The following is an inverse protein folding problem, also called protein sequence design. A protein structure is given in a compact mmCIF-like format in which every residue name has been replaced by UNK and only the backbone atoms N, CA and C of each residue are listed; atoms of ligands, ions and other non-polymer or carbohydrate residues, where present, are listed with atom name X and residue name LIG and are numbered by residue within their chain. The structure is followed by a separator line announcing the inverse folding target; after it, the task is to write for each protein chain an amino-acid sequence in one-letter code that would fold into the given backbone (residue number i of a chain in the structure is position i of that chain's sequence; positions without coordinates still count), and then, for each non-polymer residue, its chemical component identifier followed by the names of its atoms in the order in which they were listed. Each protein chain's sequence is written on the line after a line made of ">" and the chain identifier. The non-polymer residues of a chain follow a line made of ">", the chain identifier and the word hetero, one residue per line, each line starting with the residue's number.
data_IF_025469356605
#
_entry.id   IF_025469356605
#
_cell.length_a   1.000
_cell.length_b   1.000
_cell.length_c   1.000
_cell.angle_alpha   90.00
_cell.angle_beta   90.00
_cell.angle_gamma   90.00
#
_symmetry.space_group_name_H-M   'P 1'
#
loop_
_entity.id
_entity.type
_entity.pdbx_description
1 polymer ?
#
# COMPACT_ATOMS: atom_id res chain seq x y z
N UNK A 1 -10.19 -23.35 -9.22
CA UNK A 1 -8.58 -23.44 -9.53
C UNK A 1 -8.66 -21.69 -10.70
N UNK A 2 -9.57 -21.55 -11.39
CA UNK A 2 -10.02 -20.65 -12.67
C UNK A 2 -10.24 -19.14 -12.25
N UNK A 3 -10.73 -18.95 -10.79
CA UNK A 3 -10.70 -17.98 -10.22
C UNK A 3 -9.34 -17.27 -9.63
N UNK A 4 -8.10 -17.78 -9.72
CA UNK A 4 -7.09 -17.63 -9.12
C UNK A 4 -6.58 -16.45 -10.02
N UNK A 5 -6.11 -17.44 -11.05
CA UNK A 5 -5.83 -17.06 -12.38
C UNK A 5 -6.01 -16.08 -12.76
N UNK A 6 -7.66 -15.67 -12.86
CA UNK A 6 -8.30 -14.40 -13.67
C UNK A 6 -8.10 -13.49 -12.71
N UNK A 7 -8.06 -13.68 -11.40
CA UNK A 7 -7.96 -12.35 -10.16
C UNK A 7 -6.38 -11.69 -10.65
N UNK A 8 -5.17 -12.58 -10.01
CA UNK A 8 -3.56 -12.01 -10.95
C UNK A 8 -3.23 -11.43 -12.35
N UNK A 9 -4.12 -12.08 -13.35
CA UNK A 9 -4.26 -11.20 -14.33
C UNK A 9 -4.72 -9.71 -14.59
N UNK A 10 -5.82 -9.61 -13.37
CA UNK A 10 -6.81 -8.42 -13.42
C UNK A 10 -5.61 -7.50 -12.70
N UNK A 11 -5.10 -7.96 -11.49
CA UNK A 11 -3.65 -7.16 -10.67
C UNK A 11 -2.58 -6.45 -11.58
N UNK A 12 -2.41 -7.42 -12.58
CA UNK A 12 -1.27 -6.92 -13.53
C UNK A 12 -1.52 -5.86 -14.22
N UNK A 13 -2.30 -6.69 -14.96
CA UNK A 13 -2.89 -5.22 -16.07
C UNK A 13 -3.36 -4.01 -15.12
N UNK A 14 -3.90 -4.28 -14.06
CA UNK A 14 -3.97 -3.08 -13.21
C UNK A 14 -2.87 -1.99 -12.87
N UNK A 15 -1.30 -2.70 -12.37
CA UNK A 15 -0.36 -2.33 -11.63
C UNK A 15 0.23 -1.40 -13.25
N UNK A 16 0.49 -2.67 -13.92
CA UNK A 16 1.00 -1.61 -15.75
C UNK A 16 0.17 -0.15 -15.91
N UNK A 17 -0.98 -0.19 -15.72
CA UNK A 17 -1.66 1.11 -16.30
C UNK A 17 -1.43 1.86 -14.57
N UNK A 18 -1.42 1.87 -13.74
CA UNK A 18 -0.70 2.57 -12.67
C UNK A 18 0.40 3.04 -12.72
N UNK A 19 1.16 2.36 -12.99
CA UNK A 19 2.92 2.72 -13.20
C UNK A 19 3.20 3.57 -14.56
N UNK A 20 2.33 3.08 -15.67
CA UNK A 20 2.56 3.73 -16.74
C UNK A 20 1.88 5.57 -16.40
N UNK A 21 0.48 5.84 -15.73
CA UNK A 21 -0.20 7.14 -15.45
C UNK A 21 1.05 7.56 -14.67
N UNK A 22 1.71 7.21 -13.50
CA UNK A 22 2.70 7.34 -12.69
C UNK A 22 3.85 8.24 -13.73
N UNK A 23 4.65 7.27 -14.30
CA UNK A 23 5.32 7.90 -15.86
C UNK A 23 5.28 8.76 -16.43
N UNK A 24 4.03 8.94 -16.98
CA UNK A 24 3.71 9.89 -17.73
C UNK A 24 3.60 11.71 -16.53
N UNK A 25 3.80 11.71 -15.02
CA UNK A 25 3.20 12.37 -14.75
C UNK A 25 2.19 12.90 -14.41
N UNK A 26 1.11 11.78 -14.50
CA UNK A 26 0.01 12.37 -14.31
C UNK A 26 -0.53 12.13 -12.79
N UNK A 27 0.52 12.62 -12.17
CA UNK A 27 0.34 12.82 -10.23
C UNK A 27 -1.38 13.45 -10.53
N UNK A 28 -2.52 12.80 -9.81
CA UNK A 28 -3.43 13.33 -9.92
C UNK A 28 -3.65 14.75 -8.44
N UNK A 29 -2.27 14.34 -7.52
CA UNK A 29 -2.20 15.61 -7.06
C UNK A 29 -1.86 17.02 -8.10
N UNK A 30 -2.87 17.88 -7.29
CA UNK A 30 -2.50 19.55 -8.34
C UNK A 30 -0.97 19.80 -7.83
N UNK A 31 0.19 19.27 -7.74
CA UNK A 31 1.43 19.77 -7.90
C UNK A 31 1.96 18.96 -9.22
N UNK A 32 1.01 17.63 -9.40
CA UNK A 32 1.88 17.23 -11.11
C UNK A 32 2.98 16.38 -10.76
N UNK A 33 3.82 16.68 -9.92
CA UNK A 33 4.75 15.47 -9.24
C UNK A 33 4.89 15.07 -7.71
N UNK A 34 5.19 13.82 -7.92
CA UNK A 34 5.97 13.15 -6.26
C UNK A 34 6.68 13.97 -5.29
N UNK A 35 5.92 13.83 -4.02
CA UNK A 35 6.67 14.17 -3.38
C UNK A 35 7.81 13.55 -2.59
N UNK A 36 9.18 14.44 -3.03
CA UNK A 36 10.27 14.14 -2.92
C UNK A 36 10.65 13.24 -1.09
N UNK A 37 10.30 13.80 -0.26
CA UNK A 37 10.21 13.01 0.93
C UNK A 37 9.49 11.41 1.27
N UNK A 38 8.78 11.30 -0.20
CA UNK A 38 7.68 9.37 0.07
C UNK A 38 8.23 8.88 -1.17
N UNK A 39 9.41 9.51 -2.51
CA UNK A 39 9.39 9.24 -3.65
C UNK A 39 10.35 7.61 -3.44
N UNK A 40 11.37 7.81 -2.60
CA UNK A 40 12.46 6.38 -2.38
C UNK A 40 11.01 4.97 -1.95
N UNK A 41 10.31 5.31 -1.24
CA UNK A 41 9.39 4.87 -0.95
C UNK A 41 7.89 4.25 -1.57
N UNK A 42 7.76 5.15 -2.14
CA UNK A 42 6.77 4.86 -3.46
C UNK A 42 7.69 3.84 -4.63
N UNK A 43 8.45 4.39 -4.83
CA UNK A 43 9.14 3.34 -6.37
C UNK A 43 9.91 2.04 -5.62
N UNK A 44 10.35 2.23 -4.47
CA UNK A 44 10.16 0.59 -3.57
C UNK A 44 8.85 -0.18 -3.39
N UNK A 45 7.81 0.23 -3.12
CA UNK A 45 6.74 -0.26 -3.22
C UNK A 45 6.38 -0.96 -4.61
N UNK A 46 6.52 0.17 -5.15
CA UNK A 46 6.22 -0.02 -7.25
C UNK A 46 6.90 -1.07 -7.83
N UNK A 47 8.29 -1.50 -7.59
CA UNK A 47 8.79 -2.44 -7.75
C UNK A 47 8.61 -3.81 -7.35
N UNK A 48 8.04 -4.21 -6.22
CA UNK A 48 7.06 -5.43 -5.85
C UNK A 48 5.94 -5.67 -6.22
N UNK A 49 6.10 -7.06 -6.75
CA UNK A 49 5.02 -7.82 -7.87
C UNK A 49 4.05 -7.90 -6.77
N UNK A 50 3.61 -7.73 -5.73
CA UNK A 50 2.51 -7.75 -5.16
C UNK A 50 1.74 -6.11 -5.08
N UNK A 51 2.84 -5.21 -5.15
CA UNK A 51 2.02 -4.11 -4.84
C UNK A 51 2.18 -3.10 -5.28
N UNK A 52 1.15 -2.41 -5.23
CA UNK A 52 1.07 -0.75 -6.69
C UNK A 52 0.95 0.42 -6.01
N UNK A 53 1.21 1.49 -6.10
CA UNK A 53 0.68 2.72 -5.22
C UNK A 53 -0.52 3.46 -5.67
N UNK A 54 -1.45 3.88 -5.97
CA UNK A 54 -2.34 4.73 -6.42
C UNK A 54 -2.67 6.02 -6.21
N UNK A 55 -2.26 6.23 -4.87
CA UNK A 55 -2.21 7.88 -4.67
C UNK A 55 -1.37 7.95 -3.69
N UNK A 56 -0.92 9.23 -3.10
CA UNK A 56 0.13 9.26 -1.89
C UNK A 56 0.02 11.15 -2.18
N UNK A 57 0.58 11.79 -0.70
CA UNK A 57 0.49 12.93 0.12
C UNK A 57 1.54 12.60 1.12
N UNK A 58 2.69 13.27 1.09
CA UNK A 58 3.95 13.32 2.23
C UNK A 58 3.23 14.39 3.18
N UNK A 59 2.20 14.87 3.11
CA UNK A 59 1.62 15.74 4.39
C UNK A 59 2.16 17.18 3.89
N UNK A 60 1.06 18.37 4.21
CA UNK A 60 1.39 19.66 3.77
C UNK A 60 0.56 20.28 4.73
N UNK A 61 0.82 21.26 4.75
CA UNK A 61 0.93 22.68 5.86
C UNK A 61 -0.38 23.66 4.54
N UNK A 62 -0.74 24.02 5.13
CA UNK A 62 -2.40 24.86 4.25
C UNK A 62 -2.79 25.79 4.53
N UNK A 63 -3.04 26.93 4.26
CA UNK A 63 -4.45 27.87 4.25
C UNK A 63 -5.04 28.03 3.12
N UNK A 64 -6.41 27.53 3.53
CA UNK A 64 -7.37 27.39 2.46
C UNK A 64 -8.99 27.77 2.91
N UNK A 65 -9.28 28.57 1.70
CA UNK A 65 -10.57 29.38 2.02
C UNK A 65 -11.96 28.24 1.73
N UNK A 66 -12.69 27.62 2.31
CA UNK A 66 -13.75 26.96 1.87
C UNK A 66 -14.81 28.16 2.05
N UNK A 67 -14.99 27.50 0.49
CA UNK A 67 -16.69 28.84 0.17
C UNK A 67 -17.58 27.77 0.16
N UNK A 68 -18.44 28.70 0.83
CA UNK A 68 -19.78 27.75 0.96
C UNK A 68 -20.42 27.75 0.16
N UNK A 69 -20.00 27.23 -1.10
CA UNK A 69 -20.96 26.93 -2.15
C UNK A 69 -21.68 25.60 -2.32
N UNK A 70 -23.41 24.98 -1.81
CA UNK A 70 -24.31 23.77 -1.45
C UNK A 70 -23.73 23.26 -2.43
N UNK A 71 -23.77 23.68 -3.71
CA UNK A 71 -23.36 22.84 -5.20
C UNK A 71 -22.41 22.31 -5.92
N UNK A 72 -20.99 23.37 -4.85
CA UNK A 72 -19.72 23.03 -5.61
C UNK A 72 -18.79 23.33 -4.58
N UNK A 73 -17.80 22.43 -3.91
CA UNK A 73 -17.00 22.28 -3.08
C UNK A 73 -15.71 22.53 -3.36
N UNK A 74 -15.89 24.14 -4.09
CA UNK A 74 -15.04 24.73 -4.44
C UNK A 74 -14.14 25.46 -3.03
N UNK A 75 -13.29 25.84 -2.97
CA UNK A 75 -12.18 26.16 -2.28
C UNK A 75 -10.84 26.90 -2.67
N UNK A 76 -10.20 28.03 -2.55
CA UNK A 76 -8.75 28.49 -2.80
C UNK A 76 -7.72 28.35 -1.43
N UNK A 77 -6.70 28.03 -2.03
CA UNK A 77 -5.34 27.67 -1.62
C UNK A 77 -4.67 28.81 -1.82
N UNK A 78 -4.87 29.27 -0.27
CA UNK A 78 -3.55 30.68 -0.02
C UNK A 78 -2.60 30.37 0.44
N UNK A 79 -2.29 29.13 0.78
CA UNK A 79 -1.09 28.61 0.99
C UNK A 79 -1.05 27.12 0.84
N UNK A 80 -0.44 26.38 0.34
CA UNK A 80 0.15 24.98 0.18
C UNK A 80 1.53 24.90 -0.02
N UNK A 81 2.03 24.18 1.20
CA UNK A 81 3.39 23.41 1.33
C UNK A 81 3.49 21.90 1.67
N UNK A 82 4.53 21.55 1.16
CA UNK A 82 4.88 19.81 1.35
C UNK A 82 6.47 19.89 2.16
N UNK A 83 6.55 21.02 2.77
CA UNK A 83 7.65 21.25 3.42
C UNK A 83 7.17 22.13 4.45
N UNK A 84 8.47 22.14 5.64
CA UNK A 84 8.39 23.20 6.88
C UNK A 84 7.64 24.76 5.91
N UNK A 85 6.84 25.54 6.56
CA UNK A 85 6.75 26.94 6.59
C UNK A 85 7.22 27.92 7.57
N UNK A 86 8.01 28.90 7.06
CA UNK A 86 8.01 30.35 8.13
C UNK A 86 6.86 31.00 8.05
N UNK A 87 6.84 31.32 9.51
CA UNK A 87 6.22 32.25 9.90
C UNK A 87 5.67 33.69 9.01
N UNK A 88 6.74 34.20 8.55
CA UNK A 88 6.43 35.11 7.71
C UNK A 88 6.32 34.96 5.97
N UNK A 89 5.89 33.51 5.47
CA UNK A 89 5.30 33.30 4.80
C UNK A 89 3.80 32.84 5.13
N UNK A 90 3.38 32.29 6.06
CA UNK A 90 2.02 32.14 6.46
C UNK A 90 1.13 33.04 6.59
N UNK A 91 2.51 34.44 7.37
CA UNK A 91 1.63 35.74 7.71
C UNK A 91 1.13 36.52 6.11
N UNK A 92 2.57 36.68 5.15
CA UNK A 92 2.13 37.06 4.11
C UNK A 92 0.77 36.22 3.23
N UNK A 93 0.40 35.11 3.43
CA UNK A 93 -0.75 34.22 3.32
C UNK A 93 -1.72 34.49 3.86
N UNK A 94 -1.97 34.73 5.35
CA UNK A 94 -3.04 35.30 6.01
C UNK A 94 -3.63 37.04 5.74
N UNK A 95 -2.12 37.70 5.31
CA UNK A 95 -2.58 38.94 4.57
C UNK A 95 -3.07 38.81 3.07
N UNK A 96 -3.14 37.89 2.52
CA UNK A 96 -4.03 38.00 1.37
C UNK A 96 -5.15 38.57 1.06
N UNK A 97 -5.80 39.15 0.52
CA UNK A 97 -6.81 40.13 0.24
C UNK A 97 -8.03 39.28 -0.33
N UNK A 98 -7.83 38.20 -0.90
CA UNK A 98 -8.58 37.03 -1.15
C UNK A 98 -9.15 36.99 0.32
N UNK A 99 -8.83 37.06 1.01
CA UNK A 99 -9.58 36.62 2.34
C UNK A 99 -10.77 37.37 2.78
N UNK A 100 -10.66 38.76 2.50
CA UNK A 100 -11.17 39.47 2.96
C UNK A 100 -13.12 39.37 1.85
N UNK A 101 -12.69 38.36 0.32
CA UNK A 101 -13.76 38.02 -0.60
C UNK A 101 -14.37 36.63 0.11
N UNK A 102 -13.65 36.22 1.34
CA UNK A 102 -14.49 34.72 1.46
C UNK A 102 -15.61 34.90 1.67
N UNK A 103 -16.42 33.61 1.74
CA UNK A 103 -17.62 33.53 2.28
C UNK A 103 -17.06 32.05 2.80
N UNK A 104 -17.40 32.30 4.12
CA UNK A 104 -17.06 30.88 4.80
C UNK A 104 -15.38 30.66 5.58
N UNK A 105 -15.33 29.56 6.08
CA UNK A 105 -14.06 29.46 6.87
C UNK A 105 -13.06 29.56 6.27
N UNK A 106 -11.96 30.28 6.58
CA UNK A 106 -10.69 30.07 6.18
C UNK A 106 -9.94 29.35 7.22
N UNK A 107 -9.26 28.27 6.40
CA UNK A 107 -8.72 27.14 7.55
C UNK A 107 -7.46 27.14 7.46
N UNK A 108 -6.69 26.93 8.86
CA UNK A 108 -5.34 26.51 8.64
C UNK A 108 -5.37 25.47 8.85
N UNK A 109 -4.51 24.58 8.58
CA UNK A 109 -4.75 23.04 8.19
C UNK A 109 -3.07 22.02 8.36
N UNK A 110 -2.61 21.19 8.87
CA UNK A 110 -1.60 20.74 8.72
C UNK A 110 -2.48 19.00 8.53
N UNK A 111 -2.23 18.23 6.95
CA UNK A 111 -2.63 17.29 6.61
C UNK A 111 -1.48 16.51 6.98
N UNK A 112 -1.54 15.39 7.00
CA UNK A 112 -0.48 14.02 7.48
C UNK A 112 -0.21 13.47 5.85
N UNK A 113 1.08 12.56 6.11
CA UNK A 113 0.81 11.92 5.20
C UNK A 113 -0.46 10.64 4.98
N UNK A 114 -0.33 11.04 3.86
CA UNK A 114 -1.32 9.45 3.35
C UNK A 114 -0.79 9.00 1.93
N UNK A 115 -1.16 7.66 1.84
CA UNK A 115 -0.76 6.40 0.67
C UNK A 115 -2.16 5.40 0.52
N UNK A 116 -1.86 5.17 -0.91
CA UNK A 116 -3.00 4.28 -1.07
C UNK A 116 -2.17 3.34 -1.50
N UNK A 117 -2.38 1.99 -1.84
CA UNK A 117 -1.79 0.88 -2.16
C UNK A 117 -2.79 -0.29 -2.23
N UNK A 118 -2.75 -0.48 -3.94
CA UNK A 118 -3.52 -1.99 -4.20
C UNK A 118 -2.55 -2.98 -4.12
N UNK A 119 -3.00 -4.35 -3.34
CA UNK A 119 -2.36 -5.19 -2.83
C UNK A 119 -2.89 -6.57 -3.71
N UNK A 120 -2.16 -7.16 -4.58
CA UNK A 120 -2.30 -8.65 -5.17
C UNK A 120 -3.61 -9.33 -4.66
N UNK A 121 -3.06 -9.60 -3.61
CA UNK A 121 -4.14 -10.84 -2.17
C UNK A 121 -4.56 -10.02 -1.15
N UNK A 122 -5.54 -10.56 -0.51
CA UNK A 122 -6.10 -10.25 1.04
C UNK A 122 -4.35 -10.19 1.72
N UNK A 123 -4.25 -11.25 1.75
CA UNK A 123 -2.97 -11.76 2.61
C UNK A 123 -1.55 -10.77 2.10
N UNK A 124 -1.55 -10.24 1.42
CA UNK A 124 -0.34 -9.19 1.58
C UNK A 124 -1.04 -7.86 1.56
N UNK A 125 -2.04 -7.58 1.47
CA UNK A 125 -2.96 -6.54 1.96
C UNK A 125 -3.11 -6.53 3.75
N UNK A 126 -2.94 -8.03 3.78
CA UNK A 126 -2.94 -7.77 5.64
C UNK A 126 -1.84 -7.80 6.57
N UNK A 127 -0.76 -8.21 5.72
CA UNK A 127 0.89 -7.81 5.94
C UNK A 127 0.89 -6.30 6.28
N UNK A 128 0.85 -5.86 4.64
CA UNK A 128 1.07 -4.30 4.57
C UNK A 128 0.41 -3.51 5.29
N UNK A 129 -0.97 -4.14 6.00
CA UNK A 129 -1.98 -3.74 6.70
C UNK A 129 -0.96 -3.79 8.53
N UNK A 130 -0.71 -4.42 8.98
CA UNK A 130 0.04 -5.14 9.79
C UNK A 130 1.38 -4.32 10.14
N UNK A 131 1.71 -4.08 9.38
CA UNK A 131 3.29 -3.45 8.93
C UNK A 131 2.59 -1.77 9.37
N UNK A 132 1.68 -1.74 8.68
CA UNK A 132 1.75 0.24 8.92
C UNK A 132 1.46 0.42 10.22
N UNK A 133 0.28 -0.87 10.92
CA UNK A 133 0.23 -0.50 12.22
C UNK A 133 1.19 -0.52 13.39
N UNK A 134 2.32 -1.85 13.31
CA UNK A 134 3.25 -1.61 13.90
C UNK A 134 4.50 -0.60 13.88
N UNK A 135 4.36 0.69 12.53
CA UNK A 135 5.40 1.63 12.71
C UNK A 135 4.47 2.65 13.31
N UNK A 136 3.20 2.36 14.19
CA UNK A 136 2.59 3.50 14.52
C UNK A 136 1.85 4.53 13.45
N UNK A 137 1.17 3.85 12.53
CA UNK A 137 0.13 4.50 11.78
C UNK A 137 -1.20 4.17 12.43
N UNK A 138 -1.52 5.27 12.52
CA UNK A 138 -3.03 4.55 13.13
C UNK A 138 -4.00 4.31 11.54
N UNK A 139 -4.75 3.41 11.83
CA UNK A 139 -6.01 3.39 10.27
C UNK A 139 -7.32 3.77 10.66
N UNK A 140 -7.72 4.72 10.00
CA UNK A 140 -9.03 4.63 10.36
C UNK A 140 -9.84 3.50 9.37
N UNK A 141 -10.09 2.25 9.76
CA UNK A 141 -10.18 1.10 8.94
C UNK A 141 -9.37 1.16 7.84
N UNK A 142 -9.13 -0.38 7.70
CA UNK A 142 -8.98 -0.81 6.16
C UNK A 142 -10.23 -0.72 5.84
N UNK A 143 -10.44 0.07 5.41
CA UNK A 143 -11.93 -0.69 4.29
C UNK A 143 -10.71 -1.00 3.13
N UNK A 144 -10.84 -2.45 3.86
CA UNK A 144 -11.09 -3.47 2.86
C UNK A 144 -12.16 -3.44 1.91
N UNK A 145 -12.50 -1.93 1.12
CA UNK A 145 -13.31 -2.61 0.26
C UNK A 145 -12.92 -2.66 -0.76
N UNK A 146 -13.99 -3.76 -0.46
CA UNK A 146 -15.00 -4.64 -1.57
C UNK A 146 -15.69 -3.96 -2.25
N UNK A 147 -15.13 -3.24 -3.25
CA UNK A 147 -15.67 -2.71 -3.77
C UNK A 147 -16.49 -3.42 -5.04
N UNK A 148 -17.28 -3.74 -5.28
CA UNK A 148 -18.45 -3.82 -6.11
C UNK A 148 -18.17 -2.81 -7.01
N UNK A 149 -17.99 -3.60 -8.48
CA UNK A 149 -17.20 -2.86 -9.28
C UNK A 149 -17.05 -0.97 -9.39
N UNK A 150 -15.89 -0.96 -9.28
CA UNK A 150 -15.33 0.16 -9.19
C UNK A 150 -15.27 1.23 -10.89
N UNK A 151 -16.15 1.63 -11.58
CA UNK A 151 -16.26 2.59 -12.40
C UNK A 151 -15.44 3.14 -12.24
N UNK A 152 -13.99 2.50 -12.92
CA UNK A 152 -12.53 3.84 -13.48
C UNK A 152 -13.65 4.74 -14.81
N UNK A 153 -13.37 5.87 -14.91
CA UNK A 153 -13.30 6.45 -16.00
C UNK A 153 -13.20 5.69 -17.47
N UNK A 154 -13.09 4.28 -17.38
CA UNK A 154 -12.56 3.53 -18.51
C UNK A 154 -13.31 1.89 -18.21
N UNK A 155 -14.10 2.26 -18.27
CA UNK A 155 -15.34 0.93 -18.01
C UNK A 155 -15.13 0.12 -16.97
N UNK A 156 -15.79 -0.81 -17.06
CA UNK A 156 -16.81 -1.43 -15.86
C UNK A 156 -15.28 -2.93 -15.69
N UNK A 157 -14.76 -2.97 -14.25
CA UNK A 157 -13.74 -3.64 -14.20
C UNK A 157 -14.63 -4.76 -13.07
N UNK A 158 -14.99 -5.96 -13.79
CA UNK A 158 -15.82 -6.64 -12.72
C UNK A 158 -14.30 -7.32 -11.82
N UNK A 159 -13.75 -7.19 -10.94
CA UNK A 159 -13.12 -7.79 -9.90
C UNK A 159 -12.93 -6.96 -8.74
N UNK A 160 -12.52 -8.13 -7.94
CA UNK A 160 -12.07 -7.97 -5.93
C UNK A 160 -10.68 -7.10 -5.99
N UNK A 161 -10.58 -6.22 -5.42
CA UNK A 161 -9.43 -5.08 -5.53
C UNK A 161 -8.93 -4.91 -4.38
N UNK A 162 -8.08 -5.74 -3.56
CA UNK A 162 -7.71 -4.83 -2.46
C UNK A 162 -6.59 -3.62 -1.97
N UNK A 163 -7.40 -3.10 -1.71
CA UNK A 163 -6.66 -1.71 -1.49
C UNK A 163 -6.32 -1.41 0.03
N UNK A 164 -5.25 -1.11 0.85
CA UNK A 164 -5.35 -0.57 1.67
C UNK A 164 -4.57 1.15 1.84
N UNK A 165 -5.63 1.83 2.62
CA UNK A 165 -4.81 2.95 3.03
C UNK A 165 -4.51 3.54 4.68
N UNK A 166 -3.22 3.89 4.10
CA UNK A 166 -2.13 4.05 5.16
C UNK A 166 -2.42 5.65 5.58
N UNK A 167 -2.68 5.77 6.33
CA UNK A 167 -2.94 7.50 7.07
C UNK A 167 -2.40 7.70 8.61
N UNK A 168 -2.23 8.82 9.34
CA UNK A 168 -2.04 9.20 10.26
C UNK A 168 -2.49 10.21 10.93
N UNK A 169 -2.72 10.01 12.30
CA UNK A 169 -3.50 10.55 13.18
C UNK A 169 -3.18 12.49 13.45
N UNK A 170 -2.10 12.27 13.03
CA UNK A 170 -1.53 13.82 12.97
C UNK A 170 -1.96 14.81 12.66
N UNK A 171 -3.07 15.91 12.99
CA UNK A 171 -4.15 16.94 12.55
C UNK A 171 -4.02 18.12 13.00
N UNK A 172 -3.91 19.12 12.15
CA UNK A 172 -4.25 20.66 13.18
C UNK A 172 -5.48 21.21 11.97
N UNK A 173 -6.16 21.23 12.69
CA UNK A 173 -7.36 22.45 11.67
C UNK A 173 -8.05 23.31 12.76
N UNK A 174 -7.44 24.61 12.56
CA UNK A 174 -8.17 25.85 13.21
C UNK A 174 -8.30 26.99 12.02
N UNK A 175 -9.45 27.55 12.56
CA UNK A 175 -10.30 28.40 11.62
C UNK A 175 -9.52 29.79 12.23
N UNK A 176 -8.94 30.69 11.25
CA UNK A 176 -7.99 31.82 11.31
C UNK A 176 -8.62 33.22 10.48
N UNK A 177 -9.72 33.00 10.07
CA UNK A 177 -10.81 33.74 9.25
C UNK A 177 -12.29 33.36 9.17
N UNK A 178 -13.32 33.98 8.94
CA UNK A 178 -14.62 33.63 8.44
C UNK A 178 -15.48 34.59 8.03
N UNK A 179 -15.47 34.36 6.68
CA UNK A 179 -16.32 35.39 6.12
C UNK A 179 -16.01 36.90 6.15
N UNK A 180 -14.77 37.00 5.15
CA UNK A 180 -14.07 37.99 5.31
C UNK A 180 -13.34 38.78 6.63
N UNK A 181 -13.86 38.30 7.14
CA UNK A 181 -13.21 38.64 8.85
C UNK A 181 -11.96 38.21 9.42
N UNK A 182 -10.50 38.48 9.52
CA UNK A 182 -9.89 37.81 10.49
C UNK A 182 -9.85 37.38 11.74
N UNK A 183 -10.08 36.48 12.32
CA UNK A 183 -10.03 36.35 13.47
C UNK A 183 -9.37 36.40 14.73
N UNK A 184 -8.10 36.18 14.06
CA UNK A 184 -6.16 35.76 15.03
C UNK A 184 -5.49 36.34 14.21
N UNK A 185 -4.78 36.92 15.49
CA UNK A 185 -3.49 37.86 15.37
C UNK A 185 -2.60 37.30 14.85
N UNK A 186 -1.26 37.95 14.22
CA UNK A 186 0.13 37.24 13.86
C UNK A 186 0.48 36.32 14.96
N UNK A 187 0.55 37.01 16.15
CA UNK A 187 1.34 35.73 16.74
C UNK A 187 0.43 34.41 17.29
N UNK A 188 -0.68 34.34 17.03
CA UNK A 188 -1.59 32.91 16.75
C UNK A 188 -1.08 32.26 15.60
N UNK A 189 -1.17 33.04 14.61
CA UNK A 189 -0.42 32.60 13.18
C UNK A 189 1.10 32.00 13.61
N UNK A 190 1.47 32.33 14.14
CA UNK A 190 3.21 32.05 14.56
C UNK A 190 3.18 30.90 15.45
N UNK A 191 2.19 30.67 15.73
CA UNK A 191 1.89 29.66 16.85
C UNK A 191 1.69 28.35 16.33
N UNK A 192 0.85 28.55 15.34
CA UNK A 192 -0.15 27.44 14.05
C UNK A 192 1.11 27.18 13.91
N UNK A 193 1.78 27.76 12.91
CA UNK A 193 3.32 27.70 12.23
C UNK A 193 4.25 26.65 12.73
N UNK A 194 4.43 27.22 14.19
CA UNK A 194 5.61 26.15 15.60
C UNK A 194 4.72 24.73 15.42
N UNK A 195 3.42 24.68 15.59
CA UNK A 195 2.92 23.52 15.68
C UNK A 195 2.71 22.34 14.49
N UNK A 196 2.35 23.03 13.62
CA UNK A 196 2.35 22.02 12.26
C UNK A 196 3.86 22.03 12.06
N UNK A 197 4.88 22.71 11.97
CA UNK A 197 6.30 22.17 11.91
C UNK A 197 6.42 21.15 12.78
N UNK A 198 6.34 20.95 13.65
CA UNK A 198 6.34 20.29 14.77
C UNK A 198 5.56 18.85 14.29
N UNK A 199 4.61 19.19 13.98
CA UNK A 199 3.47 17.89 13.05
C UNK A 199 4.10 17.25 11.93
N UNK A 200 5.06 18.15 11.69
CA UNK A 200 5.46 17.59 9.79
C UNK A 200 6.63 17.05 9.95
N UNK A 201 7.10 16.86 11.29
CA UNK A 201 8.86 16.80 11.74
C UNK A 201 8.39 14.96 12.12
N UNK A 202 7.31 14.86 12.82
CA UNK A 202 6.99 13.90 13.66
C UNK A 202 6.38 12.66 12.61
N UNK A 203 5.63 13.57 11.64
CA UNK A 203 5.25 13.26 10.08
C UNK A 203 5.91 12.17 9.36
N UNK A 204 7.39 13.34 9.21
CA UNK A 204 8.40 12.00 8.39
C UNK A 204 9.08 11.33 9.28
N UNK A 205 9.19 11.72 10.63
CA UNK A 205 9.99 10.42 11.01
C UNK A 205 9.18 9.02 11.38
N UNK A 206 7.45 9.00 11.07
CA UNK A 206 6.55 8.05 11.05
C UNK A 206 6.92 7.57 9.87
N UNK A 207 6.83 8.26 8.65
CA UNK A 207 7.06 7.88 7.04
C UNK A 207 8.90 6.70 7.12
N UNK A 208 9.81 7.54 7.84
CA UNK A 208 10.96 7.15 8.08
C UNK A 208 10.82 5.42 8.62
N UNK A 209 9.98 5.43 9.19
CA UNK A 209 9.93 4.63 9.67
C UNK A 209 8.96 3.12 9.35
N UNK A 210 7.81 3.90 8.81
CA UNK A 210 6.79 2.87 8.05
C UNK A 210 7.79 2.13 6.78
N UNK A 211 8.87 3.00 5.97
CA UNK A 211 9.68 2.62 5.53
C UNK A 211 10.87 1.45 5.63
N UNK A 212 10.94 1.89 6.53
CA UNK A 212 11.92 0.73 7.48
C UNK A 212 11.50 -0.89 7.45
N UNK A 213 9.72 -0.31 8.34
CA UNK A 213 9.20 -1.70 8.34
C UNK A 213 8.63 -2.44 6.98
N UNK A 214 8.43 -1.66 5.98
CA UNK A 214 7.64 -2.51 4.71
C UNK A 214 9.14 -2.91 4.17
N UNK A 215 10.04 -2.17 4.06
CA UNK A 215 11.61 -2.88 3.82
C UNK A 215 11.48 -4.23 4.42
N UNK A 216 11.72 -4.46 5.94
CA UNK A 216 11.89 -5.84 6.72
C UNK A 216 10.50 -6.73 6.38
N UNK A 217 9.52 -5.95 6.18
CA UNK A 217 8.25 -7.33 5.82
C UNK A 217 8.70 -8.29 4.58
N UNK A 218 9.22 -7.49 3.61
CA UNK A 218 9.24 -8.16 2.50
C UNK A 218 10.54 -8.51 2.52
N UNK A 219 11.84 -8.59 3.12
CA UNK A 219 12.89 -9.37 3.49
C UNK A 219 12.38 -10.46 4.41
N UNK A 220 11.33 -10.38 5.26
CA UNK A 220 10.82 -11.81 5.85
C UNK A 220 9.77 -12.86 4.84
N UNK A 221 9.85 -12.34 4.24
CA UNK A 221 8.64 -12.87 3.42
C UNK A 221 9.61 -13.19 2.22
N UNK A 222 10.40 -13.26 1.29
CA UNK A 222 11.49 -13.23 0.89
C UNK A 222 12.08 -14.74 1.28
N UNK A 223 12.52 -14.66 2.59
CA UNK A 223 13.59 -15.77 3.42
C UNK A 223 12.09 -16.44 3.59
N UNK A 224 11.08 -16.30 4.07
CA UNK A 224 9.96 -17.46 3.90
C UNK A 224 9.58 -18.06 2.98
N UNK A 225 9.66 -17.64 1.65
CA UNK A 225 10.11 -18.40 0.28
C UNK A 225 10.61 -19.40 0.15
N UNK A 226 12.20 -18.76 0.22
CA UNK A 226 13.19 -19.43 -0.11
C UNK A 226 13.28 -20.88 0.89
N UNK A 227 13.19 -20.55 2.52
CA UNK A 227 12.90 -21.68 3.21
C UNK A 227 11.87 -23.14 2.84
N UNK A 228 10.52 -22.55 2.06
CA UNK A 228 9.53 -23.65 2.17
C UNK A 228 10.33 -24.04 0.59
N UNK A 229 10.67 -23.14 -0.38
CA UNK A 229 11.29 -23.70 -1.94
C UNK A 229 12.21 -25.57 -1.19
N UNK A 230 13.20 -24.93 0.15
CA UNK A 230 14.06 -25.61 0.07
C UNK A 230 13.56 -26.88 0.81
N UNK A 231 12.71 -26.56 1.71
CA UNK A 231 11.39 -28.08 2.54
C UNK A 231 11.01 -29.03 1.24
N UNK A 232 10.34 -28.11 -0.19
CA UNK A 232 9.79 -28.95 -0.99
C UNK A 232 10.40 -29.75 -1.53
N UNK A 233 11.76 -29.39 -1.91
CA UNK A 233 12.61 -30.03 -2.62
C UNK A 233 13.53 -30.51 -1.93
N UNK A 234 13.56 -30.87 -0.89
CA UNK A 234 13.95 -31.98 0.22
C UNK A 234 12.76 -32.94 0.32
N UNK A 235 11.57 -33.01 0.57
CA UNK A 235 10.54 -33.44 0.26
C UNK A 235 10.67 -34.64 -1.17
N UNK A 236 10.57 -33.80 -2.17
CA UNK A 236 10.56 -34.47 -3.12
C UNK A 236 12.04 -34.94 -3.73
N UNK A 237 13.40 -34.53 -2.91
CA UNK A 237 14.28 -35.74 -3.28
C UNK A 237 14.10 -37.13 -2.26
N UNK A 238 13.47 -36.65 -1.10
CA UNK A 238 12.81 -37.74 -0.49
C UNK A 238 11.82 -38.92 -1.05
N UNK A 239 10.99 -38.56 -1.68
CA UNK A 239 9.97 -39.35 -2.15
C UNK A 239 10.96 -39.99 -3.21
N UNK A 240 11.71 -39.15 -4.59
CA UNK A 240 12.30 -40.18 -5.17
C UNK A 240 13.67 -41.35 -4.55
N UNK A 241 13.89 -40.80 -3.57
CA UNK A 241 14.97 -41.43 -2.74
C UNK A 241 14.60 -42.94 -1.99
N UNK A 242 13.32 -42.97 -1.87
CA UNK A 242 12.58 -44.02 -1.09
C UNK A 242 11.86 -45.00 -2.30
N UNK A 243 11.57 -44.26 -3.87
CA UNK A 243 11.02 -44.83 -4.77
C UNK A 243 12.28 -46.08 -5.46
N UNK A 244 13.65 -45.35 -5.39
CA UNK A 244 14.86 -46.16 -6.08
C UNK A 244 15.03 -47.33 -4.87
N UNK A 245 15.05 -47.14 -3.60
CA UNK A 245 14.96 -48.44 -3.14
C UNK A 245 14.08 -49.40 -2.84
N UNK A 246 13.01 -49.59 -4.13
CA UNK A 246 12.29 -50.87 -3.95
C UNK A 246 13.11 -52.18 -3.40
N UNK A 247 12.61 -53.03 -2.82
CA UNK A 247 13.79 -53.84 -2.63
C UNK A 247 13.81 -55.11 -3.78
N UNK A 248 15.20 -55.27 -3.90
CA UNK A 248 15.33 -56.32 -4.70
C UNK A 248 14.83 -57.95 -4.58
N UNK A 249 14.11 -58.60 -5.55
CA UNK A 249 13.42 -59.67 -5.89
C UNK A 249 14.01 -60.68 -4.96
N UNK A 250 13.68 -61.33 -4.15
CA UNK A 250 13.97 -62.44 -3.47
C UNK A 250 14.41 -63.51 -4.33
N UNK A 251 15.69 -64.11 -4.24
CA UNK A 251 15.80 -65.35 -5.08
C UNK A 251 15.38 -67.07 -4.44
N UNK A 252 14.52 -67.53 -5.06
CA UNK A 252 14.34 -68.82 -4.49
C UNK A 252 13.56 -69.86 -5.58
N UNK A 253 14.43 -70.54 -6.45
CA UNK A 253 14.90 -71.98 -5.79
C UNK A 253 14.30 -72.91 -6.73
N UNK A 254 14.11 -73.40 -7.91
CA UNK A 254 13.76 -74.21 -8.43
C UNK A 254 14.47 -75.53 -8.08
N UNK A 255 13.78 -76.66 -7.33
CA UNK A 255 14.64 -78.08 -7.62
C UNK A 255 13.64 -78.59 -8.72
N UNK A 256 14.31 -79.66 -9.54
CA UNK A 256 14.03 -80.60 -10.38
C UNK A 256 14.02 -81.61 -9.48
N UNK A 257 13.00 -82.70 -9.30
CA UNK A 257 12.73 -83.90 -9.32
C UNK A 257 12.21 -84.72 -10.58
N UNK A 258 13.29 -85.47 -11.35
CA UNK A 258 12.95 -86.36 -11.99
C UNK A 258 12.50 -87.60 -11.04
N UNK A 259 10.91 -88.19 -12.07
CA UNK A 259 10.36 -89.34 -12.14
C UNK A 259 10.19 -89.94 -13.02
N UNK A 260 10.97 -91.45 -13.49
CA UNK A 260 10.86 -92.14 -14.46
C UNK A 260 10.91 -93.71 -13.58
N UNK A 261 10.17 -94.64 -14.41
CA UNK A 261 8.88 -94.77 -14.37
C UNK A 261 8.96 -96.89 -13.79
N UNK A 262 8.07 -97.15 -13.58
CA UNK A 262 7.79 -98.71 -12.96
C UNK A 262 6.33 -98.97 -13.53
N UNK A 263 6.40 -99.99 -14.69
CA UNK A 263 5.35 -100.96 -15.13
C UNK A 263 5.22 -101.83 -14.06
N UNK A 264 3.91 -101.96 -13.98
CA UNK A 264 3.21 -103.21 -13.70
C UNK A 264 1.44 -103.54 -14.08
N UNK A 265 1.14 -103.88 -15.10
CA UNK A 265 -0.21 -103.96 -15.32
C UNK A 265 -1.34 -104.66 -14.26
N UNK A 266 -2.56 -104.03 -14.14
CA UNK A 266 -3.34 -105.55 -14.50
C UNK A 266 -5.15 -105.02 -15.04
N UNK A 267 -5.34 -105.31 -16.28
CA UNK A 267 -6.73 -105.72 -16.98
C UNK A 267 -6.49 -104.76 -18.49
#
# INVERSE_FOLDING_TARGET
>A
MRGGEQVDREFDVSKARVLEQLQLCLDNSKKGALDAPIEALLNFINELDDYVTTSSCSGRIALFCEQQDARKRTGTWLLASHDVVTVEAAAAAYQDERIRDSQGPVMFKFEPFVLHVQCRTLERARDFLKTALDCGLRLWMASLCMCAPCISNSGLVLGKKFMVAVRTTLKLESPVAYDGQRLVDEAYIACLVQMANDMFAENLQRIARFETGVRAMVARQAEQATRALEREHARQARKHSQMAVAPAAKPTSTPAEAEEPILSLDF
#
